data_IF_900425031366
#
_entry.id   IF_900425031366
#
_cell.length_a   1.000
_cell.length_b   1.000
_cell.length_c   1.000
_cell.angle_alpha   90.00
_cell.angle_beta   90.00
_cell.angle_gamma   90.00
#
_symmetry.space_group_name_H-M   'P 1'
#
loop_
_entity.id
_entity.type
_entity.pdbx_description
1 polymer ?
#
# COMPACT_ATOMS: atom_id res chain seq x y z
N UNK A 1 8.95 5.66 3.87
CA UNK A 1 8.52 4.66 3.33
C UNK A 1 7.06 4.75 2.69
N UNK A 2 6.64 3.96 1.34
CA UNK A 2 5.31 3.87 1.78
C UNK A 2 4.77 2.83 2.04
N UNK A 3 3.72 2.87 2.71
CA UNK A 3 3.21 1.16 3.25
C UNK A 3 1.62 1.31 2.53
N UNK A 4 1.76 -0.18 2.83
CA UNK A 4 -0.02 -0.62 2.69
C UNK A 4 -0.40 -1.21 3.89
N UNK A 5 -1.65 -0.56 4.33
CA UNK A 5 -2.46 -0.78 5.73
C UNK A 5 -3.48 -2.02 5.83
N UNK A 6 -3.70 -3.26 4.75
CA UNK A 6 -4.51 -3.63 4.04
C UNK A 6 -4.83 -4.65 5.55
N UNK A 7 -3.76 -5.51 6.38
CA UNK A 7 -4.26 -5.85 7.58
C UNK A 7 -5.24 -5.25 8.38
N UNK A 8 -5.18 -3.84 8.38
CA UNK A 8 -5.43 -3.05 9.52
C UNK A 8 -7.26 -3.17 9.11
N UNK A 9 -7.04 -2.78 7.47
CA UNK A 9 -8.67 -2.54 6.92
C UNK A 9 -9.39 -3.99 6.99
N UNK A 10 -8.80 -5.12 7.22
CA UNK A 10 -9.28 -6.61 6.93
C UNK A 10 -9.80 -6.96 8.35
N UNK A 11 -9.23 -6.33 9.31
CA UNK A 11 -9.29 -6.50 10.58
C UNK A 11 -10.35 -5.95 11.59
N UNK A 12 -10.74 -4.58 10.54
CA UNK A 12 -12.08 -3.57 11.01
C UNK A 12 -13.24 -4.45 10.87
N UNK A 13 -13.12 -5.43 9.21
CA UNK A 13 -14.28 -5.72 9.05
C UNK A 13 -13.86 -6.92 8.92
N UNK A 14 -13.59 -7.80 10.10
CA UNK A 14 -13.17 -9.06 10.63
C UNK A 14 -13.17 -9.83 9.07
N UNK A 15 -12.52 -9.94 7.93
CA UNK A 15 -12.63 -9.83 6.56
C UNK A 15 -11.23 -10.91 6.57
N UNK A 16 -11.00 -12.34 6.17
CA UNK A 16 -9.72 -12.92 5.84
C UNK A 16 -9.14 -12.55 4.51
N UNK A 17 -7.77 -13.02 4.46
CA UNK A 17 -7.46 -12.82 3.02
C UNK A 17 -8.02 -13.57 1.92
N UNK A 18 -8.33 -14.94 2.42
CA UNK A 18 -9.53 -15.17 1.12
C UNK A 18 -10.64 -14.89 0.88
N UNK A 19 -11.50 -14.20 1.56
CA UNK A 19 -12.71 -13.28 1.22
C UNK A 19 -12.29 -11.95 0.24
N UNK A 20 -10.84 -11.53 0.43
CA UNK A 20 -10.71 -10.22 -0.64
C UNK A 20 -10.01 -11.08 -1.60
N UNK A 21 -9.53 -12.51 -1.68
CA UNK A 21 -9.03 -13.02 -2.98
C UNK A 21 -10.25 -13.16 -3.69
N UNK A 22 -11.05 -13.88 -3.10
CA UNK A 22 -12.81 -14.31 -4.02
C UNK A 22 -13.44 -13.20 -4.52
N UNK A 23 -13.37 -11.99 -3.64
CA UNK A 23 -14.27 -10.71 -4.45
C UNK A 23 -13.47 -10.15 -5.24
N UNK A 24 -12.04 -9.74 -5.60
CA UNK A 24 -11.36 -9.09 -6.19
C UNK A 24 -10.81 -9.88 -7.56
N UNK A 25 -11.03 -11.16 -7.19
CA UNK A 25 -10.34 -11.82 -8.08
C UNK A 25 -8.18 -11.99 -7.82
N UNK A 26 -8.16 -11.47 -7.46
CA UNK A 26 -6.34 -10.76 -7.47
C UNK A 26 -6.23 -12.77 -6.93
N UNK A 27 -4.92 -12.49 -7.10
CA UNK A 27 -4.58 -14.30 -6.71
C UNK A 27 -4.05 -14.12 -4.91
N UNK A 28 -4.42 -15.08 -4.45
CA UNK A 28 -4.12 -14.97 -3.19
C UNK A 28 -2.86 -14.94 -2.50
N UNK A 29 -1.43 -15.63 -3.33
CA UNK A 29 -0.19 -15.06 -2.64
C UNK A 29 0.17 -13.41 -2.99
N UNK A 30 -0.86 -12.66 -3.99
CA UNK A 30 -0.77 -10.91 -4.58
C UNK A 30 -1.22 -11.02 -3.27
N UNK A 31 -2.60 -10.74 -2.74
CA UNK A 31 -2.96 -10.52 -1.56
C UNK A 31 -1.83 -10.80 -0.57
N UNK A 32 -1.40 -11.83 0.19
CA UNK A 32 -0.38 -12.21 1.26
C UNK A 32 0.76 -11.43 1.19
N UNK A 33 1.76 -10.92 -0.35
CA UNK A 33 2.20 -10.05 -0.11
C UNK A 33 2.18 -9.04 0.07
N UNK A 34 0.71 -8.29 -0.55
CA UNK A 34 0.33 -7.10 0.10
C UNK A 34 0.02 -6.80 1.92
N UNK A 35 -0.92 -7.78 2.17
CA UNK A 35 -0.91 -8.03 3.18
C UNK A 35 0.21 -8.20 4.49
N UNK A 36 1.51 -8.64 3.99
CA UNK A 36 2.30 -8.34 4.63
C UNK A 36 3.74 -7.54 4.21
N UNK A 37 3.03 -6.65 3.52
CA UNK A 37 3.70 -5.53 3.11
C UNK A 37 5.41 -5.63 2.00
N UNK A 38 5.17 -6.96 1.64
CA UNK A 38 6.71 -7.87 0.99
C UNK A 38 6.45 -7.28 -0.57
N UNK A 39 5.33 -6.72 -1.13
CA UNK A 39 4.99 -6.58 -2.65
C UNK A 39 6.38 -5.05 -2.66
N UNK A 40 7.05 -5.49 -3.40
CA UNK A 40 8.28 -4.98 -4.26
C UNK A 40 7.42 -3.56 -5.52
N UNK A 41 6.38 -4.42 -6.19
CA UNK A 41 5.35 -2.92 -7.20
C UNK A 41 4.02 -3.81 -6.67
N UNK A 42 3.40 -2.66 -6.71
CA UNK A 42 1.96 -2.65 -6.91
C UNK A 42 1.13 -2.60 -8.71
N UNK A 43 0.39 -2.95 -8.96
CA UNK A 43 -0.32 -2.66 -10.06
C UNK A 43 -1.35 -1.89 -9.86
N UNK A 44 -1.73 -0.80 -10.37
CA UNK A 44 -2.75 0.38 -10.02
C UNK A 44 -4.21 -0.28 -9.68
N UNK A 45 -4.52 -1.28 -10.84
CA UNK A 45 -5.95 -2.09 -10.88
C UNK A 45 -6.07 -2.91 -10.01
N UNK A 46 -5.21 -3.66 -9.09
CA UNK A 46 -5.68 -3.90 -8.05
C UNK A 46 -6.17 -3.71 -6.52
N UNK A 47 -5.00 -2.27 -6.60
CA UNK A 47 -5.32 -0.78 -5.52
C UNK A 47 -7.32 -0.94 -5.69
N UNK A 48 -7.40 -0.59 -6.91
CA UNK A 48 -8.58 -0.14 -7.23
C UNK A 48 -9.87 -1.29 -7.18
N UNK A 49 -9.20 -2.69 -7.24
CA UNK A 49 -10.39 -3.52 -6.78
C UNK A 49 -10.43 -3.94 -5.29
N UNK A 50 -8.91 -3.28 -4.71
CA UNK A 50 -9.28 -3.58 -3.23
C UNK A 50 -9.77 -2.31 -2.59
N UNK A 51 -9.54 -1.65 -3.25
CA UNK A 51 -10.66 -0.24 -3.10
C UNK A 51 -11.92 -0.18 -3.12
N UNK A 52 -12.57 -0.91 -4.27
CA UNK A 52 -14.22 -1.04 -4.52
C UNK A 52 -14.68 -1.94 -3.47
N UNK A 53 -13.78 -3.09 -3.44
CA UNK A 53 -14.39 -4.54 -2.15
C UNK A 53 -14.39 -3.99 -1.48
N UNK A 54 -13.41 -3.08 -0.71
CA UNK A 54 -13.51 -2.73 0.83
C UNK A 54 -14.63 -1.31 1.17
N UNK A 55 -14.91 -0.62 -0.16
CA UNK A 55 -15.68 0.11 -0.26
C UNK A 55 -15.11 1.48 0.47
N UNK A 56 -13.33 1.76 0.38
CA UNK A 56 -12.46 2.85 0.70
C UNK A 56 -11.46 3.41 -0.22
N UNK A 57 -11.53 4.87 0.11
CA UNK A 57 -10.34 5.18 -0.65
C UNK A 57 -8.96 4.82 -0.84
N UNK A 58 -8.56 5.27 -1.36
CA UNK A 58 -6.83 4.82 -1.83
C UNK A 58 -6.13 5.34 -0.41
N UNK A 59 -5.96 6.60 0.14
CA UNK A 59 -5.43 7.34 0.76
C UNK A 59 -5.75 6.56 2.37
N UNK A 60 -6.98 5.74 2.12
CA UNK A 60 -7.20 5.26 3.28
C UNK A 60 -6.35 3.83 3.67
N UNK A 61 -6.36 2.97 1.83
CA UNK A 61 -5.00 1.88 2.02
C UNK A 61 -3.90 2.34 1.82
N UNK A 62 -3.00 3.29 1.07
CA UNK A 62 -1.79 3.70 1.14
C UNK A 62 -1.39 5.05 2.11
N UNK A 63 -0.17 4.39 2.72
CA UNK A 63 0.28 5.72 3.25
C UNK A 63 1.74 6.19 3.24
N UNK A 64 1.93 7.60 2.98
CA UNK A 64 3.54 7.97 3.16
C UNK A 64 3.95 8.36 4.27
N UNK A 65 5.05 7.26 5.25
CA UNK A 65 5.47 7.41 5.92
C UNK A 65 7.19 8.26 5.63
N UNK A 66 7.57 9.80 6.24
CA UNK A 66 8.38 10.22 5.91
C UNK A 66 10.07 9.63 6.47
N UNK A 67 11.11 9.30 5.55
CA UNK A 67 11.94 8.58 6.04
C UNK A 67 12.93 10.02 6.47
N UNK A 68 13.69 9.81 8.01
CA UNK A 68 14.45 10.25 8.60
C UNK A 68 15.71 11.49 7.53
N UNK A 69 15.86 10.56 6.68
CA UNK A 69 16.84 11.16 6.15
C UNK A 69 16.39 11.38 3.95
N UNK A 70 16.26 12.84 3.45
CA UNK A 70 15.53 12.65 2.27
C UNK A 70 16.73 11.73 1.42
N UNK A 71 16.12 10.65 0.56
CA UNK A 71 16.36 10.45 -0.44
C UNK A 71 16.51 10.07 -2.13
N UNK A 72 15.88 11.79 -2.19
CA UNK A 72 15.69 12.27 -3.26
C UNK A 72 16.59 13.38 -3.33
N UNK A 73 16.74 13.88 -4.61
CA UNK A 73 17.60 14.56 -5.49
C UNK A 73 16.51 15.80 -5.81
N UNK A 74 17.19 17.29 -5.33
CA UNK A 74 16.44 18.57 -6.03
C UNK A 74 15.79 18.42 -7.53
N UNK A 75 14.91 19.38 -7.90
CA UNK A 75 14.64 19.89 -8.93
C UNK A 75 16.19 19.71 -10.26
N UNK A 76 17.24 20.25 -10.12
CA UNK A 76 18.05 20.21 -10.38
C UNK A 76 19.46 19.08 -10.16
N UNK A 77 18.87 17.81 -9.38
CA UNK A 77 20.18 17.45 -9.30
C UNK A 77 20.76 17.06 -8.47
N UNK A 78 20.90 18.51 -7.42
CA UNK A 78 21.48 18.47 -6.62
C UNK A 78 21.11 18.24 -5.03
N UNK A 79 22.08 17.80 -4.06
CA UNK A 79 21.66 17.36 -2.98
C UNK A 79 20.79 18.13 -1.74
N UNK A 80 19.62 17.30 -1.58
CA UNK A 80 19.16 18.14 -0.36
C UNK A 80 19.96 18.18 0.66
N UNK A 81 20.53 19.01 1.29
CA UNK A 81 20.93 19.69 2.61
C UNK A 81 19.32 19.47 3.47
N UNK A 82 19.28 18.30 4.26
CA UNK A 82 18.22 18.13 5.53
C UNK A 82 19.20 19.23 6.64
N UNK A 83 18.79 20.95 7.20
CA UNK A 83 18.91 21.47 7.93
C UNK A 83 18.54 20.91 9.23
N UNK A 84 19.31 20.45 10.03
CA UNK A 84 18.94 19.79 11.58
C UNK A 84 18.21 20.85 12.13
#
# INVERSE_FOLDING_TARGET
MIRILLSTRLGERRWTQADLARMTGIRPSTINELYHELAERVKLEHIDLICEALGCEVSDLIVREPNSEPRTKSRTGAPIHSKK
#
